data_IF_846495065639
#
_entry.id   IF_846495065639
#
_cell.length_a   1.000
_cell.length_b   1.000
_cell.length_c   1.000
_cell.angle_alpha   90.00
_cell.angle_beta   90.00
_cell.angle_gamma   90.00
#
_symmetry.space_group_name_H-M   'P 1'
#
loop_
_entity.id
_entity.type
_entity.pdbx_description
1 polymer ?
#
# COMPACT_ATOMS: atom_id res chain seq x y z
N UNK A 1 -39.38 39.66 41.00
CA UNK A 1 -40.54 38.36 40.06
C UNK A 1 -39.43 38.39 38.91
N UNK A 2 -38.39 37.81 39.04
CA UNK A 2 -37.31 37.89 37.89
C UNK A 2 -36.81 36.37 37.62
N UNK A 3 -37.12 35.45 38.21
CA UNK A 3 -36.73 34.04 38.31
C UNK A 3 -37.04 33.22 36.83
N UNK A 4 -38.14 33.68 36.46
CA UNK A 4 -38.21 33.28 35.35
C UNK A 4 -37.40 33.78 33.77
N UNK A 5 -36.82 35.30 34.31
CA UNK A 5 -35.84 35.60 33.13
C UNK A 5 -34.65 35.19 33.48
N UNK A 6 -34.22 34.66 34.65
CA UNK A 6 -33.42 34.57 35.16
C UNK A 6 -33.17 32.79 34.41
N UNK A 7 -34.12 32.18 34.79
CA UNK A 7 -34.27 30.81 34.32
C UNK A 7 -34.49 30.55 32.68
N UNK A 8 -34.91 31.68 32.04
CA UNK A 8 -34.92 31.56 30.40
C UNK A 8 -33.09 32.11 30.11
N UNK A 9 -32.78 33.11 30.87
CA UNK A 9 -31.01 33.48 30.30
C UNK A 9 -30.33 32.16 30.91
N UNK A 10 -30.36 31.37 31.57
CA UNK A 10 -29.36 30.00 31.96
C UNK A 10 -29.53 29.19 30.91
N UNK A 11 -31.22 29.04 30.28
CA UNK A 11 -31.21 28.14 29.24
C UNK A 11 -30.96 28.46 28.53
N UNK A 12 -30.69 29.90 27.92
CA UNK A 12 -30.17 30.54 26.50
C UNK A 12 -28.68 30.19 26.61
N UNK A 13 -27.79 30.45 27.73
CA UNK A 13 -26.88 30.18 27.95
C UNK A 13 -26.31 28.83 28.01
N UNK A 14 -27.44 27.99 28.50
CA UNK A 14 -26.60 26.34 28.04
C UNK A 14 -27.53 25.91 27.02
N UNK A 15 -28.17 26.46 26.57
CA UNK A 15 -28.50 26.15 24.40
C UNK A 15 -26.87 26.41 23.83
N UNK A 16 -26.78 27.45 23.98
CA UNK A 16 -25.35 27.90 23.12
C UNK A 16 -23.91 27.28 23.85
N UNK A 17 -23.77 27.01 24.93
CA UNK A 17 -22.51 26.15 25.73
C UNK A 17 -22.84 24.98 24.91
N UNK A 18 -24.13 24.18 24.57
CA UNK A 18 -24.27 22.93 24.00
C UNK A 18 -24.00 22.62 22.35
N UNK A 19 -24.70 23.64 21.60
CA UNK A 19 -23.74 24.08 20.37
C UNK A 19 -22.87 24.34 20.61
N UNK A 20 -21.74 24.87 21.03
CA UNK A 20 -20.44 25.05 21.31
C UNK A 20 -19.35 23.73 21.31
N UNK A 21 -19.87 23.23 22.26
CA UNK A 21 -19.82 21.78 22.46
C UNK A 21 -20.12 20.84 20.98
N UNK A 22 -20.98 20.42 20.90
CA UNK A 22 -21.22 20.13 19.87
C UNK A 22 -20.64 20.38 18.40
N UNK A 23 -20.27 21.66 17.90
CA UNK A 23 -19.30 22.18 16.91
C UNK A 23 -18.19 21.43 16.68
N UNK A 24 -17.52 21.87 18.41
CA UNK A 24 -16.46 21.01 18.95
C UNK A 24 -16.18 20.23 18.28
N UNK A 25 -17.17 19.17 18.78
CA UNK A 25 -17.26 17.67 18.99
C UNK A 25 -16.91 17.60 17.53
N UNK A 26 -17.37 17.71 16.92
CA UNK A 26 -18.10 17.42 15.21
C UNK A 26 -16.27 18.18 14.50
N UNK A 27 -15.71 19.05 14.81
CA UNK A 27 -14.04 19.81 14.38
C UNK A 27 -13.51 18.15 15.24
N UNK A 28 -13.53 18.00 16.10
CA UNK A 28 -12.48 16.85 16.80
C UNK A 28 -12.60 15.84 15.97
N UNK A 29 -13.49 14.89 16.08
CA UNK A 29 -14.27 13.67 15.34
C UNK A 29 -13.49 14.28 13.54
N UNK A 30 -13.57 14.70 12.72
CA UNK A 30 -12.88 15.51 11.86
C UNK A 30 -11.64 15.08 11.91
N UNK A 31 -10.79 15.34 12.73
CA UNK A 31 -9.71 15.61 12.66
C UNK A 31 -8.95 14.42 12.93
N UNK A 32 -9.83 13.90 14.39
CA UNK A 32 -9.15 12.18 14.33
C UNK A 32 -9.74 11.51 13.41
N UNK A 33 -10.33 11.44 12.35
CA UNK A 33 -10.56 11.06 11.78
C UNK A 33 -9.45 10.49 10.80
N UNK A 34 -9.37 12.14 10.15
CA UNK A 34 -8.21 12.84 9.33
C UNK A 34 -7.11 11.95 10.00
N UNK A 35 -6.26 12.34 11.04
CA UNK A 35 -5.15 11.57 11.67
C UNK A 35 -5.15 9.70 11.49
N UNK A 36 -6.16 9.42 12.11
CA UNK A 36 -6.30 8.04 11.84
C UNK A 36 -6.12 7.95 10.30
N UNK A 37 -6.89 8.29 9.50
CA UNK A 37 -6.32 7.98 7.78
C UNK A 37 -4.65 8.32 7.41
N UNK A 38 -4.23 9.15 7.63
CA UNK A 38 -2.60 9.61 7.31
C UNK A 38 -2.21 8.35 8.48
N UNK A 39 -2.35 7.60 9.78
CA UNK A 39 -1.35 6.65 10.22
C UNK A 39 -2.10 5.39 9.42
N UNK A 40 -3.22 5.42 9.10
CA UNK A 40 -3.42 4.01 8.16
C UNK A 40 -2.64 3.98 6.64
N UNK A 41 -2.06 5.13 6.26
CA UNK A 41 -1.60 5.37 5.20
C UNK A 41 0.03 5.40 5.77
N UNK A 42 0.28 5.38 6.27
CA UNK A 42 2.09 5.63 6.64
C UNK A 42 2.15 4.07 7.51
N UNK A 43 1.18 3.45 7.98
CA UNK A 43 1.17 1.63 8.26
C UNK A 43 1.65 0.56 6.64
N UNK A 44 0.49 1.47 5.66
CA UNK A 44 1.31 0.77 4.61
C UNK A 44 2.27 0.87 3.96
N UNK A 45 2.86 2.14 4.05
CA UNK A 45 4.27 2.63 3.79
C UNK A 45 5.47 1.96 4.62
N UNK A 46 4.77 1.68 5.52
CA UNK A 46 6.29 1.06 6.32
C UNK A 46 6.16 -0.64 6.24
N UNK A 47 4.77 -1.22 5.88
CA UNK A 47 5.35 -2.58 5.20
C UNK A 47 5.68 -2.27 3.73
N UNK A 48 5.68 -1.55 3.14
CA UNK A 48 6.49 -1.42 2.25
C UNK A 48 8.28 -1.65 2.54
N UNK A 49 8.29 -0.56 3.26
CA UNK A 49 9.72 -0.56 3.51
C UNK A 49 10.44 -1.61 4.22
N UNK A 50 9.39 -2.37 5.05
CA UNK A 50 9.72 -3.93 6.23
C UNK A 50 10.28 -4.82 4.84
N UNK A 51 9.19 -5.19 4.04
CA UNK A 51 9.46 -5.83 2.94
C UNK A 51 10.75 -5.78 2.20
N UNK A 52 10.88 -4.35 1.86
CA UNK A 52 12.51 -4.14 1.16
C UNK A 52 13.49 -4.37 2.27
N UNK A 53 13.64 -4.00 3.52
CA UNK A 53 14.24 -4.41 4.52
C UNK A 53 14.35 -5.77 4.49
N UNK A 54 13.74 -7.02 4.76
CA UNK A 54 13.74 -8.07 4.47
C UNK A 54 14.58 -8.90 2.97
N UNK A 55 15.01 -8.43 2.18
CA UNK A 55 15.12 -8.00 0.69
C UNK A 55 17.15 -7.67 0.94
N UNK A 56 16.81 -6.51 1.62
CA UNK A 56 18.13 -6.31 2.22
C UNK A 56 19.06 -7.03 2.86
N UNK A 57 18.44 -7.71 4.01
CA UNK A 57 18.96 -8.44 5.14
C UNK A 57 19.64 -9.68 4.74
N UNK A 58 18.82 -10.30 3.89
CA UNK A 58 19.52 -11.62 3.59
C UNK A 58 19.16 -12.22 2.18
N UNK A 59 20.93 -12.06 1.62
CA UNK A 59 21.18 -11.96 0.17
C UNK A 59 20.66 -13.16 -0.47
N UNK A 60 20.37 -14.03 0.12
CA UNK A 60 20.03 -15.60 0.08
C UNK A 60 18.47 -15.29 -0.92
N UNK A 61 17.67 -14.72 0.38
CA UNK A 61 15.89 -14.43 -0.35
C UNK A 61 16.05 -13.63 -1.55
N UNK A 62 16.94 -12.20 -1.21
CA UNK A 62 16.80 -11.69 -2.22
C UNK A 62 17.29 -12.59 -3.51
N UNK A 63 18.12 -12.95 -3.62
CA UNK A 63 18.98 -14.10 -5.09
C UNK A 63 17.65 -15.11 -5.62
N UNK A 64 16.95 -15.71 -4.87
CA UNK A 64 15.57 -16.60 -4.85
C UNK A 64 14.61 -15.42 -5.61
N UNK A 65 14.32 -14.24 -4.78
CA UNK A 65 13.29 -13.16 -5.50
C UNK A 65 13.76 -13.02 -7.00
N UNK A 66 14.97 -12.35 -7.11
CA UNK A 66 15.03 -12.04 -8.30
C UNK A 66 15.45 -12.85 -9.31
N UNK A 67 15.81 -14.17 -8.91
CA UNK A 67 15.55 -15.20 -9.62
C UNK A 67 13.90 -15.84 -10.23
N UNK A 68 13.07 -15.98 -9.31
CA UNK A 68 12.27 -16.11 -9.56
C UNK A 68 11.19 -15.14 -10.12
N UNK A 69 11.51 -13.65 -10.02
CA UNK A 69 10.55 -12.60 -10.74
C UNK A 69 11.36 -12.65 -12.18
N UNK A 70 12.38 -12.94 -12.81
CA UNK A 70 12.48 -13.14 -13.77
C UNK A 70 11.38 -14.17 -14.42
N UNK A 71 11.57 -15.89 -14.00
CA UNK A 71 10.08 -16.23 -14.07
C UNK A 71 10.37 -17.59 -13.06
N UNK A 72 9.58 -18.16 -12.72
CA UNK A 72 9.19 -19.39 -11.49
C UNK A 72 9.76 -20.27 -12.33
N UNK A 73 10.51 -20.67 -13.59
CA UNK A 73 11.28 -21.59 -14.03
C UNK A 73 12.38 -21.68 -13.79
N UNK A 74 13.03 -20.85 -13.19
CA UNK A 74 14.33 -20.55 -12.82
C UNK A 74 14.78 -20.87 -11.53
N UNK A 75 13.46 -21.28 -10.91
CA UNK A 75 13.45 -21.82 -9.24
C UNK A 75 13.67 -23.26 -9.56
N UNK A 76 15.19 -23.19 -8.84
CA UNK A 76 15.73 -24.96 -8.97
C UNK A 76 14.79 -25.92 -7.74
N UNK A 77 14.46 -25.56 -6.61
CA UNK A 77 14.07 -26.21 -5.88
C UNK A 77 12.76 -26.28 -5.41
N UNK A 78 11.99 -26.80 -4.39
CA UNK A 78 10.60 -26.67 -3.76
C UNK A 78 10.80 -25.80 -2.69
N UNK A 79 12.16 -25.41 -2.43
CA UNK A 79 12.56 -24.49 -1.19
C UNK A 79 12.07 -22.96 -1.71
N UNK A 80 12.85 -22.92 -2.85
CA UNK A 80 13.13 -21.69 -3.86
C UNK A 80 11.81 -21.15 -4.07
N UNK A 81 11.02 -22.14 -4.73
CA UNK A 81 9.28 -22.54 -5.35
C UNK A 81 8.71 -21.82 -3.71
N UNK A 82 9.01 -22.21 -3.00
CA UNK A 82 8.14 -21.73 -1.77
C UNK A 82 8.25 -20.34 -0.92
N UNK A 83 9.61 -20.40 -1.17
CA UNK A 83 9.98 -18.67 -0.13
C UNK A 83 9.47 -18.04 -1.36
N UNK A 84 9.55 -17.54 -2.67
CA UNK A 84 8.98 -16.70 -4.11
C UNK A 84 7.54 -16.97 -3.74
N UNK A 85 7.03 -18.23 -3.70
CA UNK A 85 5.98 -18.15 -3.71
C UNK A 85 5.18 -16.99 -1.99
N UNK A 86 5.82 -17.34 -1.16
CA UNK A 86 5.32 -16.65 0.35
C UNK A 86 5.71 -14.57 0.01
N UNK A 87 6.70 -14.63 -0.80
CA UNK A 87 7.28 -13.85 -0.83
C UNK A 87 6.37 -12.55 -2.13
N UNK A 88 6.13 -13.17 -3.55
CA UNK A 88 5.07 -12.86 -4.15
C UNK A 88 3.78 -12.62 -3.43
N UNK A 89 3.19 -13.37 -2.68
CA UNK A 89 2.10 -13.55 -1.66
C UNK A 89 2.36 -11.93 -0.82
N UNK A 90 3.15 -11.53 -0.07
CA UNK A 90 3.31 -10.64 0.42
C UNK A 90 3.52 -9.23 0.07
N UNK A 91 4.30 -8.88 -1.22
CA UNK A 91 4.61 -7.80 -2.14
C UNK A 91 2.86 -7.94 -2.62
N UNK A 92 2.35 -8.89 -3.00
CA UNK A 92 0.69 -8.19 -3.99
C UNK A 92 -0.13 -7.68 -2.52
N UNK A 93 -0.03 -8.61 -1.35
CA UNK A 93 -0.92 -8.15 -0.28
C UNK A 93 -0.44 -6.60 0.04
N UNK A 94 0.80 -5.85 -0.05
CA UNK A 94 1.26 -4.73 0.27
C UNK A 94 0.78 -3.75 -0.85
N UNK A 95 0.91 -4.56 -2.44
CA UNK A 95 0.29 -3.68 -2.91
C UNK A 95 -1.49 -3.45 -2.95
N UNK A 96 -2.50 -4.53 -2.35
CA UNK A 96 -3.37 -4.24 -2.64
C UNK A 96 -3.71 -3.46 -1.66
N UNK A 97 -3.31 -3.80 -0.45
CA UNK A 97 -3.36 -2.57 0.97
C UNK A 97 -3.55 -1.15 0.53
N UNK A 98 -2.05 -0.98 -0.48
CA UNK A 98 -1.03 0.55 -1.07
C UNK A 98 -3.06 1.11 -1.77
N UNK A 99 -3.39 0.53 -2.97
CA UNK A 99 -4.20 0.31 -3.38
C UNK A 99 -5.87 0.80 -3.11
N UNK A 100 -5.92 0.26 -1.92
CA UNK A 100 -7.19 0.41 -1.06
C UNK A 100 -6.78 1.62 -0.20
N UNK A 101 -5.50 2.54 0.23
CA UNK A 101 -5.97 3.10 0.83
C UNK A 101 -5.54 4.35 -0.17
N UNK A 102 -5.35 4.11 -1.29
CA UNK A 102 -5.86 5.37 -2.78
C UNK A 102 -6.78 5.26 -2.99
N UNK A 103 -7.67 4.10 -2.85
CA UNK A 103 -8.84 4.14 -3.17
C UNK A 103 -10.00 4.82 -2.35
N UNK A 104 -9.48 4.86 -0.83
CA UNK A 104 -10.48 5.20 0.21
C UNK A 104 -10.05 6.71 0.38
N UNK A 105 -9.34 7.24 -0.49
CA UNK A 105 -8.54 8.88 -0.10
C UNK A 105 -8.00 8.89 0.70
N UNK A 106 -7.59 8.39 1.33
CA UNK A 106 -6.18 8.22 2.47
C UNK A 106 -4.85 8.51 2.24
N UNK A 107 -4.63 8.13 1.19
CA UNK A 107 -3.42 8.69 0.13
C UNK A 107 -3.85 9.83 -1.09
N UNK A 108 -3.11 10.92 -0.80
CA UNK A 108 -2.38 12.00 -1.60
C UNK A 108 -1.97 11.21 -3.16
N UNK A 109 -2.94 11.63 -4.63
CA UNK A 109 -2.58 11.34 -5.40
C UNK A 109 -1.06 11.52 -6.13
N UNK A 110 -0.32 12.31 -5.51
CA UNK A 110 0.86 12.54 -5.68
C UNK A 110 1.70 11.33 -5.74
N UNK A 111 1.79 11.05 -3.87
CA UNK A 111 2.00 9.74 -3.73
C UNK A 111 1.36 8.41 -4.11
N UNK A 112 0.47 8.51 -4.61
CA UNK A 112 -0.03 7.14 -5.21
C UNK A 112 1.01 7.29 -6.38
N UNK A 113 0.92 8.01 -7.51
CA UNK A 113 1.71 7.96 -8.78
C UNK A 113 3.07 7.13 -8.40
N UNK A 114 3.63 8.09 -7.50
CA UNK A 114 5.04 6.59 -7.22
C UNK A 114 4.87 5.30 -6.67
N UNK A 115 3.53 5.39 -6.34
CA UNK A 115 3.72 3.54 -5.49
C UNK A 115 3.22 2.72 -6.71
N UNK A 116 2.36 3.62 -7.70
CA UNK A 116 1.83 3.12 -9.19
C UNK A 116 2.86 2.64 -10.06
N UNK A 117 3.55 3.73 -10.43
CA UNK A 117 4.97 3.64 -10.78
C UNK A 117 5.97 2.23 -10.71
N UNK A 118 6.22 2.28 -9.38
CA UNK A 118 6.80 1.06 -8.42
C UNK A 118 6.46 -0.06 -8.79
N UNK A 119 4.80 -0.44 -8.41
CA UNK A 119 3.93 -1.16 -8.76
C UNK A 119 3.64 -2.06 -10.35
N UNK A 120 3.64 -1.06 -11.50
CA UNK A 120 4.05 -1.26 -12.98
C UNK A 120 5.63 -1.88 -12.79
N UNK A 121 6.49 -1.76 -12.16
CA UNK A 121 8.18 -2.23 -12.51
C UNK A 121 8.45 -3.54 -12.10
N UNK A 122 7.58 -3.75 -11.05
CA UNK A 122 7.41 -5.03 -9.97
C UNK A 122 6.37 -5.59 -10.10
N UNK A 123 5.00 -5.78 -10.78
CA UNK A 123 4.44 -7.02 -10.49
C UNK A 123 4.20 -7.43 -12.01
N UNK A 124 4.18 -6.63 -12.81
CA UNK A 124 4.33 -7.28 -14.00
C UNK A 124 5.31 -7.52 -14.69
N UNK A 125 6.54 -8.33 -13.65
CA UNK A 125 7.63 -9.24 -14.32
C UNK A 125 6.73 -10.57 -14.89
N UNK A 126 7.34 -11.53 -15.70
CA UNK A 126 6.90 -12.75 -15.68
C UNK A 126 7.02 -13.55 -15.03
N UNK A 127 7.65 -14.04 -13.97
CA UNK A 127 7.45 -14.40 -12.71
C UNK A 127 6.11 -14.26 -11.40
N UNK A 128 6.12 -12.79 -11.61
CA UNK A 128 4.96 -12.50 -10.46
C UNK A 128 3.59 -12.62 -11.34
N UNK A 129 4.01 -12.75 -12.84
CA UNK A 129 2.82 -12.60 -13.24
C UNK A 129 1.94 -14.54 -13.34
N UNK A 130 3.51 -15.14 -13.49
CA UNK A 130 2.81 -16.75 -13.85
C UNK A 130 2.03 -16.80 -12.32
N UNK A 131 3.00 -16.45 -11.18
CA UNK A 131 2.25 -16.80 -9.56
C UNK A 131 0.82 -15.84 -9.49
N UNK A 132 0.72 -14.84 -10.01
CA UNK A 132 -0.63 -13.92 -9.87
C UNK A 132 -1.82 -15.02 -10.71
N UNK A 133 -1.51 -15.42 -11.80
CA UNK A 133 -2.69 -16.03 -12.77
C UNK A 133 -3.19 -17.12 -11.90
N UNK A 134 -2.48 -18.11 -11.31
CA UNK A 134 -3.21 -18.57 -10.41
C UNK A 134 -3.57 -18.28 -8.99
N UNK A 135 -3.07 -17.31 -8.56
CA UNK A 135 -3.79 -16.91 -6.96
C UNK A 135 -4.41 -15.50 -6.89
N UNK A 136 -4.82 -15.08 -7.89
CA UNK A 136 -5.22 -13.63 -8.26
C UNK A 136 -6.83 -13.90 -7.51
N UNK A 137 -7.45 -15.39 -7.32
CA UNK A 137 -8.97 -14.91 -6.24
C UNK A 137 -8.36 -14.88 -4.48
N UNK A 138 -7.44 -14.48 -4.24
CA UNK A 138 -6.86 -14.77 -2.93
C UNK A 138 -7.16 -12.80 -2.68
N UNK A 139 -7.09 -11.90 -3.89
CA UNK A 139 -7.21 -10.47 -3.45
C UNK A 139 -8.78 -10.40 -4.05
N UNK A 140 -8.80 -9.06 -3.36
CA UNK A 140 -10.15 -8.25 -3.97
C UNK A 140 -10.50 -7.77 -5.35
N UNK A 141 -11.60 -7.85 -5.58
CA UNK A 141 -12.23 -7.67 -7.25
C UNK A 141 -11.31 -5.94 -7.80
N UNK A 142 -11.28 -4.82 -6.84
CA UNK A 142 -11.01 -3.89 -7.15
C UNK A 142 -9.46 -3.93 -7.54
N UNK A 143 -8.76 -4.80 -6.60
CA UNK A 143 -7.33 -4.87 -6.71
C UNK A 143 -7.01 -5.80 -8.15
N UNK A 144 -7.76 -6.96 -8.25
CA UNK A 144 -7.88 -7.74 -9.66
C UNK A 144 -7.95 -7.03 -11.01
N UNK A 145 -8.90 -6.22 -10.47
CA UNK A 145 -9.26 -5.01 -11.59
C UNK A 145 -8.15 -4.07 -11.96
N UNK A 146 -7.69 -3.41 -10.92
CA UNK A 146 -6.45 -2.83 -10.88
C UNK A 146 -5.29 -3.19 -11.82
N UNK A 147 -4.79 -4.49 -11.17
CA UNK A 147 -3.73 -5.20 -11.74
C UNK A 147 -4.39 -5.58 -13.33
N UNK A 148 -5.30 -5.36 -13.92
CA UNK A 148 -5.25 -5.81 -15.00
C UNK A 148 -5.31 -4.81 -16.41
N UNK A 149 -5.32 -3.49 -15.71
CA UNK A 149 -5.61 -2.72 -16.06
C UNK A 149 -4.02 -1.24 -16.36
N UNK A 150 -3.00 -2.40 -15.55
CA UNK A 150 -1.55 -1.74 -15.19
C UNK A 150 -0.93 -1.89 -16.72
N UNK A 151 -0.33 -1.44 -16.99
CA UNK A 151 0.46 -1.14 -18.19
C UNK A 151 1.84 -1.83 -18.10
N UNK A 152 2.92 -2.19 -18.76
CA UNK A 152 3.97 -2.09 -18.56
C UNK A 152 4.68 -0.91 -19.04
N UNK A 153 5.70 0.07 -18.12
CA UNK A 153 6.09 1.06 -18.79
C UNK A 153 6.83 1.14 -20.14
N UNK A 154 6.58 1.36 -21.16
CA UNK A 154 7.53 0.52 -22.58
C UNK A 154 9.23 1.59 -22.55
N UNK A 155 9.20 2.85 -21.38
CA UNK A 155 10.33 3.56 -21.68
C UNK A 155 11.33 2.85 -20.88
N UNK A 156 10.76 1.79 -19.80
CA UNK A 156 12.28 1.21 -18.88
C UNK A 156 12.15 0.16 -18.78
N UNK A 157 12.96 -0.94 -19.10
CA UNK A 157 13.47 -2.20 -18.22
C UNK A 157 13.81 -1.86 -16.73
N UNK A 158 13.24 -1.90 -15.76
CA UNK A 158 13.70 -1.98 -14.48
C UNK A 158 15.15 -3.30 -14.60
N UNK A 159 16.33 -2.71 -14.85
CA UNK A 159 17.60 -3.74 -14.40
C UNK A 159 17.35 -3.88 -12.82
N UNK A 160 17.26 -5.07 -12.60
CA UNK A 160 17.30 -5.34 -11.01
C UNK A 160 19.13 -4.79 -10.87
N UNK A 161 19.14 -4.51 -9.48
CA UNK A 161 21.01 -4.37 -9.31
C UNK A 161 20.95 -5.47 -9.55
N UNK A 162 22.12 -5.92 -10.29
CA UNK A 162 22.46 -7.78 -10.21
C UNK A 162 23.36 -7.95 -11.59
N UNK A 163 23.10 -6.84 -12.86
CA UNK A 163 24.11 -7.60 -13.11
C UNK A 163 25.16 -6.15 -13.95
N UNK A 164 25.92 -5.63 -13.27
CA UNK A 164 27.01 -4.25 -13.89
C UNK A 164 27.42 -5.57 -14.75
N UNK A 165 26.63 -4.83 -16.20
CA UNK A 165 27.20 -5.72 -17.49
C UNK A 165 29.37 -5.50 -17.03
N UNK A 166 29.96 -6.97 -16.70
CA UNK A 166 31.07 -6.98 -17.10
C UNK A 166 31.31 -6.69 -18.12
N UNK A 167 31.83 -5.57 -18.68
CA UNK A 167 32.83 -4.97 -19.49
C UNK A 167 34.00 -5.65 -19.57
N UNK A 168 33.70 -6.89 -19.88
CA UNK A 168 35.02 -8.13 -20.07
C UNK A 168 34.86 -8.95 -20.96
N UNK A 169 33.97 -9.16 -21.20
CA UNK A 169 33.71 -10.66 -22.47
C UNK A 169 33.25 -9.69 -23.98
N UNK A 170 34.81 -9.61 -24.42
CA UNK A 170 35.36 -9.17 -25.98
C UNK A 170 36.34 -9.34 -25.88
#
# INVERSE_FOLDING_TARGET
MDWIAVGAIAEIVGAIALVLTLAYLALQVNHSTQAARRAAAERAVDSVREWNRSLLDNPDVADVYWKGTEGIENLSNQRERSQFGVMSFNLFKTCEQLHYQHMVGSMESAMWTGYEWQMRGNLLYPGHMQWWQERRHAFSQEFQDFISHLTPDTERVFNPPGRVATENDS
#
